data_IF_427477520195
#
_entry.id   IF_427477520195
#
_cell.length_a   1.000
_cell.length_b   1.000
_cell.length_c   1.000
_cell.angle_alpha   90.00
_cell.angle_beta   90.00
_cell.angle_gamma   90.00
#
_symmetry.space_group_name_H-M   'P 1'
#
loop_
_entity.id
_entity.type
_entity.pdbx_description
1 polymer ?
#
# COMPACT_ATOMS: atom_id res chain seq x y z
N UNK A 1 -21.56 -27.78 -48.21
CA UNK A 1 -20.52 -27.60 -47.70
C UNK A 1 -20.99 -26.57 -46.70
N UNK A 2 -20.63 -26.80 -44.75
CA UNK A 2 -21.14 -26.34 -44.23
C UNK A 2 -19.50 -25.53 -43.70
N UNK A 3 -19.72 -23.94 -43.76
CA UNK A 3 -18.74 -23.56 -42.97
C UNK A 3 -18.25 -23.37 -41.71
N UNK A 4 -17.53 -23.48 -40.49
CA UNK A 4 -17.48 -23.80 -39.38
C UNK A 4 -16.64 -22.25 -39.06
N UNK A 5 -17.20 -21.59 -38.14
CA UNK A 5 -16.89 -20.22 -37.48
C UNK A 5 -15.77 -21.05 -36.65
N UNK A 6 -14.22 -20.94 -36.78
CA UNK A 6 -14.16 -20.80 -35.12
C UNK A 6 -13.87 -19.59 -34.37
N UNK A 7 -14.47 -19.07 -33.56
CA UNK A 7 -14.26 -18.05 -32.88
C UNK A 7 -13.39 -18.83 -31.28
N UNK A 8 -12.24 -17.91 -31.96
CA UNK A 8 -10.99 -17.77 -30.99
C UNK A 8 -11.22 -17.14 -30.12
N UNK A 9 -11.66 -17.47 -29.07
CA UNK A 9 -12.00 -16.76 -27.73
C UNK A 9 -10.34 -16.15 -26.75
N UNK A 10 -9.66 -14.98 -27.39
CA UNK A 10 -8.57 -14.52 -26.52
C UNK A 10 -8.92 -14.53 -25.16
N UNK A 11 -8.73 -15.06 -24.09
CA UNK A 11 -8.13 -14.94 -23.09
C UNK A 11 -7.49 -14.22 -22.86
N UNK A 12 -7.69 -12.67 -22.31
CA UNK A 12 -6.60 -12.11 -21.89
C UNK A 12 -6.66 -12.36 -20.47
N UNK A 13 -5.51 -13.17 -20.50
CA UNK A 13 -4.76 -13.41 -18.85
C UNK A 13 -4.47 -11.78 -18.61
N UNK A 14 -5.32 -11.12 -17.95
CA UNK A 14 -5.56 -9.65 -17.19
C UNK A 14 -4.19 -10.35 -15.96
N UNK A 15 -2.87 -10.39 -16.21
CA UNK A 15 -2.10 -10.63 -14.87
C UNK A 15 -2.22 -9.54 -13.75
N UNK A 16 -2.49 -9.68 -12.56
CA UNK A 16 -2.81 -8.81 -11.44
C UNK A 16 -1.74 -8.04 -11.50
N UNK A 17 -1.64 -6.68 -11.65
CA UNK A 17 -0.64 -5.82 -10.93
C UNK A 17 -0.54 -5.76 -9.56
N UNK A 18 0.45 -6.68 -9.23
CA UNK A 18 0.57 -6.06 -7.74
C UNK A 18 2.01 -5.14 -7.91
N UNK A 19 2.09 -4.08 -6.94
CA UNK A 19 2.57 -3.11 -6.31
C UNK A 19 3.66 -3.54 -6.12
N UNK A 20 4.62 -2.87 -5.54
CA UNK A 20 5.97 -3.96 -4.70
C UNK A 20 5.95 -5.28 -4.54
N UNK A 21 6.53 -6.27 -5.22
CA UNK A 21 6.81 -7.75 -5.06
C UNK A 21 6.36 -8.06 -3.36
N UNK A 22 6.17 -9.22 -3.49
CA UNK A 22 6.33 -9.32 -1.80
C UNK A 22 7.41 -9.32 -0.98
N UNK A 23 8.54 -9.34 -1.05
CA UNK A 23 10.00 -9.51 -0.54
C UNK A 23 10.17 -7.68 -0.95
N UNK A 24 9.79 -7.16 -1.55
CA UNK A 24 9.86 -5.79 -1.90
C UNK A 24 8.87 -4.75 -0.54
N UNK A 25 8.32 -5.43 -0.02
CA UNK A 25 6.71 -4.70 0.96
C UNK A 25 7.86 -5.44 1.93
N UNK A 26 8.08 -6.38 2.12
CA UNK A 26 8.86 -6.94 3.37
C UNK A 26 9.87 -5.90 4.15
N UNK A 27 11.07 -5.59 2.41
CA UNK A 27 12.01 -4.88 3.04
C UNK A 27 11.40 -3.05 3.48
N UNK A 28 10.73 -2.58 2.97
CA UNK A 28 10.07 -1.79 2.98
C UNK A 28 9.80 -1.17 4.25
N UNK A 29 8.51 -2.29 4.74
CA UNK A 29 7.85 -2.90 6.37
C UNK A 29 9.26 -2.70 7.19
N UNK A 30 10.04 -3.49 7.11
CA UNK A 30 11.44 -3.25 8.21
C UNK A 30 12.30 -1.92 8.07
N UNK A 31 11.69 -1.34 7.05
CA UNK A 31 12.36 -0.04 6.90
C UNK A 31 11.99 0.59 7.72
N UNK A 32 10.63 0.63 7.85
CA UNK A 32 9.59 1.27 8.17
C UNK A 32 9.51 1.52 9.50
N UNK A 33 9.57 0.28 10.33
CA UNK A 33 9.98 -0.38 11.47
C UNK A 33 11.33 0.27 12.88
N UNK A 34 12.27 -0.08 11.42
CA UNK A 34 13.78 0.69 12.02
C UNK A 34 13.84 2.10 12.59
N UNK A 35 12.86 2.93 11.57
CA UNK A 35 12.63 3.92 11.83
C UNK A 35 12.18 4.69 12.92
N UNK A 36 11.54 4.24 13.29
CA UNK A 36 10.20 4.02 14.07
C UNK A 36 10.87 4.73 16.00
N UNK A 37 10.83 6.35 16.34
CA UNK A 37 11.62 6.33 17.61
C UNK A 37 11.74 5.15 18.57
N UNK A 38 12.67 5.47 19.88
CA UNK A 38 12.64 4.65 20.63
C UNK A 38 11.92 4.25 21.63
N UNK A 39 10.98 5.31 21.76
CA UNK A 39 9.67 5.63 22.98
C UNK A 39 8.20 4.58 21.93
N UNK A 40 8.57 4.53 20.51
CA UNK A 40 7.42 3.65 20.12
C UNK A 40 7.72 2.10 20.83
N UNK A 41 6.31 1.82 21.16
CA UNK A 41 5.85 0.45 21.60
C UNK A 41 6.79 -0.79 21.25
N UNK A 42 8.02 -1.34 22.52
CA UNK A 42 8.73 -2.11 21.90
C UNK A 42 8.76 -3.43 21.41
N UNK A 43 7.34 -3.84 21.44
CA UNK A 43 6.81 -5.23 20.63
C UNK A 43 6.92 -5.34 19.48
N UNK A 44 6.46 -3.95 18.91
CA UNK A 44 6.31 -3.56 17.30
C UNK A 44 7.41 -3.82 16.68
N UNK A 45 8.69 -3.60 17.51
CA UNK A 45 10.22 -3.85 16.69
C UNK A 45 10.46 -4.80 16.97
N UNK A 46 10.51 -5.57 18.76
CA UNK A 46 10.33 -7.32 18.46
C UNK A 46 9.71 -8.34 17.00
N UNK A 47 8.06 -7.37 17.09
CA UNK A 47 7.45 -8.04 16.12
C UNK A 47 7.40 -7.89 14.36
N UNK A 48 8.92 -7.31 14.13
CA UNK A 48 8.73 -6.79 12.84
C UNK A 48 9.11 -7.88 11.74
N UNK A 49 9.21 -9.05 12.35
CA UNK A 49 8.85 -9.90 11.46
C UNK A 49 7.57 -10.46 11.37
N UNK A 50 6.61 -10.35 11.58
CA UNK A 50 4.94 -10.55 11.64
C UNK A 50 4.22 -9.29 10.79
N UNK A 51 5.04 -8.53 11.40
CA UNK A 51 4.63 -7.05 10.30
C UNK A 51 4.98 -7.43 9.15
N UNK A 52 6.23 -7.56 8.65
CA UNK A 52 6.89 -7.96 7.51
C UNK A 52 5.83 -9.05 7.10
N UNK A 53 5.63 -10.46 7.48
CA UNK A 53 4.44 -11.12 6.77
C UNK A 53 3.33 -10.81 6.53
N UNK A 54 2.54 -9.97 7.59
CA UNK A 54 1.23 -9.68 7.26
C UNK A 54 0.95 -8.53 6.21
N UNK A 55 2.46 -7.60 5.77
CA UNK A 55 2.47 -6.71 4.50
C UNK A 55 1.70 -7.37 3.20
N UNK A 56 2.26 -8.60 3.26
CA UNK A 56 2.04 -9.60 1.72
C UNK A 56 0.04 -9.60 2.38
N UNK A 57 -0.68 -10.05 3.29
CA UNK A 57 -1.94 -10.19 3.09
C UNK A 57 -2.43 -9.78 1.99
N UNK A 58 -2.85 -8.65 1.96
CA UNK A 58 -3.33 -7.26 0.64
C UNK A 58 -3.26 -8.44 -0.38
N UNK A 59 -2.23 -8.56 -0.81
CA UNK A 59 -1.98 -9.36 -2.25
C UNK A 59 -2.61 -10.79 -2.33
N UNK A 60 -2.32 -11.17 -0.90
CA UNK A 60 -2.70 -13.28 -1.36
C UNK A 60 -3.97 -12.88 -1.10
N UNK A 61 -5.33 -12.14 -0.88
CA UNK A 61 -6.37 -11.73 -0.68
C UNK A 61 -7.25 -11.70 -2.33
N UNK A 62 -6.16 -10.83 -3.64
CA UNK A 62 -6.32 -10.64 -4.48
C UNK A 62 -6.89 -12.32 -4.96
N UNK A 63 -6.57 -13.27 -4.71
CA UNK A 63 -7.09 -14.52 -5.19
C UNK A 63 -7.65 -15.08 -5.93
N UNK A 64 -8.21 -15.41 -7.07
CA UNK A 64 -8.95 -15.49 -7.83
C UNK A 64 -10.62 -16.52 -7.33
N UNK A 65 -9.40 -17.91 -6.68
CA UNK A 65 -10.46 -18.83 -6.03
C UNK A 65 -11.65 -18.47 -5.26
N UNK A 66 -11.30 -17.27 -4.39
CA UNK A 66 -12.22 -16.23 -3.70
C UNK A 66 -12.95 -14.90 -3.91
N UNK A 67 -13.48 -15.51 -5.01
CA UNK A 67 -14.25 -14.06 -6.12
C UNK A 67 -14.68 -13.09 -5.94
N UNK A 68 -15.43 -13.59 -4.25
CA UNK A 68 -15.73 -12.11 -3.42
C UNK A 68 -15.03 -11.46 -3.08
N UNK A 69 -14.02 -11.60 -2.70
CA UNK A 69 -12.95 -10.79 -1.90
C UNK A 69 -12.19 -10.74 -2.93
N UNK A 70 -11.64 -10.93 -3.90
CA UNK A 70 -10.48 -10.65 -4.93
C UNK A 70 -11.39 -9.29 -5.50
N UNK A 71 -12.59 -9.58 -5.75
CA UNK A 71 -13.50 -8.12 -6.19
C UNK A 71 -13.60 -7.29 -5.35
N UNK A 72 -13.68 -7.38 -4.17
CA UNK A 72 -13.17 -6.08 -3.15
C UNK A 72 -12.50 -5.70 -2.64
N UNK A 73 -11.22 -6.43 -3.13
CA UNK A 73 -9.86 -5.82 -2.79
C UNK A 73 -9.30 -5.34 -3.75
N UNK A 74 -9.85 -5.99 -5.15
CA UNK A 74 -8.56 -5.61 -6.34
C UNK A 74 -9.00 -3.56 -6.51
N UNK A 75 -9.59 -3.31 -6.73
CA UNK A 75 -10.05 -1.78 -6.15
C UNK A 75 -9.10 -0.78 -5.24
N UNK A 76 -9.01 -1.67 -3.67
CA UNK A 76 -8.26 -1.00 -2.45
C UNK A 76 -6.78 -0.76 -3.60
N UNK A 77 -5.58 -1.18 -4.35
CA UNK A 77 -4.24 -1.33 -4.76
C UNK A 77 -4.19 -0.37 -5.42
N UNK A 78 -5.10 0.77 -6.04
CA UNK A 78 -4.71 1.83 -6.99
C UNK A 78 -5.81 3.26 -7.18
N UNK A 79 -5.43 4.08 -7.62
CA UNK A 79 -5.73 5.10 -7.27
C UNK A 79 -6.16 6.25 -8.71
N UNK A 80 -6.72 6.04 -9.62
CA UNK A 80 -6.66 6.65 -11.22
C UNK A 80 -6.83 7.60 -11.32
N UNK A 81 -5.93 8.80 -10.79
CA UNK A 81 -6.39 9.88 -9.95
C UNK A 81 -7.02 11.04 -11.31
N UNK A 82 -6.44 10.84 -11.87
CA UNK A 82 -6.86 11.64 -13.69
C UNK A 82 -8.02 11.62 -13.93
N UNK A 83 -9.06 10.76 -13.02
CA UNK A 83 -10.11 10.72 -13.49
C UNK A 83 -11.57 11.11 -12.54
N UNK A 84 -10.89 11.57 -11.20
CA UNK A 84 -11.32 13.13 -10.95
C UNK A 84 -10.45 14.46 -10.37
N UNK A 85 -9.88 14.12 -11.29
CA UNK A 85 -8.76 15.62 -11.41
C UNK A 85 -9.24 16.75 -10.85
N UNK A 86 -9.22 17.65 -10.22
CA UNK A 86 -9.72 19.01 -9.66
C UNK A 86 -11.13 18.82 -8.82
N UNK A 87 -10.94 17.32 -8.19
CA UNK A 87 -11.95 17.11 -6.97
C UNK A 87 -11.36 16.89 -5.92
N UNK A 88 -11.71 17.77 -4.61
CA UNK A 88 -11.30 17.15 -3.61
C UNK A 88 -12.04 15.80 -2.93
N UNK A 89 -11.08 15.15 -2.47
CA UNK A 89 -12.05 13.73 -1.70
C UNK A 89 -12.13 13.95 -0.45
N UNK A 90 -13.16 13.37 -0.85
CA UNK A 90 -13.99 13.16 0.70
C UNK A 90 -13.71 12.23 1.69
N UNK A 91 -14.20 12.50 2.94
CA UNK A 91 -13.30 11.48 3.92
C UNK A 91 -13.87 9.77 4.16
N UNK A 92 -15.01 9.96 3.56
CA UNK A 92 -15.20 8.66 3.47
C UNK A 92 -15.24 7.81 2.29
N UNK A 93 -15.20 6.54 1.75
CA UNK A 93 -15.55 6.06 0.73
C UNK A 93 -16.79 5.97 -0.23
N UNK A 94 -17.91 6.28 0.69
CA UNK A 94 -19.40 6.06 0.46
C UNK A 94 -19.85 7.30 -0.46
N UNK A 95 -18.97 8.35 0.42
CA UNK A 95 -19.55 9.53 -0.14
C UNK A 95 -18.20 9.85 -1.30
N UNK A 96 -16.98 9.22 -1.57
CA UNK A 96 -16.46 8.97 -2.49
C UNK A 96 -17.23 8.40 -4.05
N UNK A 97 -17.93 7.07 -3.53
CA UNK A 97 -18.96 6.71 -4.62
C UNK A 97 -19.53 7.39 -5.53
N UNK A 98 -20.27 8.37 -4.42
CA UNK A 98 -21.28 9.36 -4.98
C UNK A 98 -20.28 10.54 -5.86
N UNK A 99 -19.08 10.80 -5.42
CA UNK A 99 -18.01 12.01 -6.30
C UNK A 99 -17.88 10.93 -7.57
N UNK A 100 -17.59 9.77 -7.36
CA UNK A 100 -17.36 9.04 -8.93
C UNK A 100 -18.53 9.13 -9.90
N UNK A 101 -20.17 9.06 -9.20
CA UNK A 101 -21.04 8.57 -10.32
C UNK A 101 -21.09 10.51 -10.44
N UNK A 102 -20.94 11.42 -9.91
CA UNK A 102 -20.98 12.90 -10.63
C UNK A 102 -20.12 12.99 -11.47
N UNK A 103 -18.64 12.18 -11.82
CA UNK A 103 -17.91 12.22 -12.90
C UNK A 103 -18.24 11.18 -13.53
N UNK A 104 -19.25 10.26 -13.81
CA UNK A 104 -19.62 9.32 -14.47
C UNK A 104 -18.39 8.12 -14.53
N UNK A 105 -18.22 7.74 -13.40
CA UNK A 105 -17.17 6.79 -13.15
C UNK A 105 -17.91 5.97 -12.01
N UNK A 106 -17.24 4.40 -11.94
CA UNK A 106 -17.59 3.81 -10.72
C UNK A 106 -16.33 4.11 -9.89
N UNK A 107 -16.45 3.37 -8.33
CA UNK A 107 -15.18 3.53 -7.46
C UNK A 107 -14.18 2.40 -8.06
N UNK A 108 -14.76 1.35 -8.69
CA UNK A 108 -13.69 0.48 -9.36
C UNK A 108 -13.06 0.85 -10.62
N UNK A 109 -13.31 1.88 -11.27
CA UNK A 109 -13.03 2.21 -12.37
C UNK A 109 -11.83 3.98 -11.69
N UNK A 110 -12.01 4.38 -10.73
CA UNK A 110 -10.77 5.15 -10.74
C UNK A 110 -9.97 4.74 -9.17
N UNK A 111 -10.59 3.74 -8.74
CA UNK A 111 -9.52 2.98 -7.32
C UNK A 111 -10.09 3.87 -5.84
N UNK A 112 -9.61 2.79 -4.58
CA UNK A 112 -9.95 3.37 -3.84
C UNK A 112 -9.03 3.10 -2.43
N UNK A 113 -7.62 3.88 -3.00
CA UNK A 113 -6.46 3.10 -2.30
C UNK A 113 -6.65 4.40 -1.54
N UNK A 114 -6.58 5.55 -1.37
CA UNK A 114 -6.66 6.52 -0.52
C UNK A 114 -7.16 5.86 0.58
N UNK A 115 -8.58 5.26 0.63
CA UNK A 115 -9.37 4.68 1.69
C UNK A 115 -9.29 3.65 2.33
N UNK A 116 -8.35 2.83 1.71
CA UNK A 116 -7.69 1.62 2.09
C UNK A 116 -6.55 1.97 3.22
N UNK A 117 -6.13 2.80 2.65
CA UNK A 117 -4.84 3.73 3.96
C UNK A 117 -5.20 4.25 4.99
N UNK A 118 -6.79 5.00 4.96
CA UNK A 118 -7.12 5.79 6.16
C UNK A 118 -8.11 4.63 6.62
N UNK A 119 -8.67 3.53 6.20
CA UNK A 119 -9.31 2.93 6.69
C UNK A 119 -8.64 1.77 7.45
N UNK A 120 -7.17 1.03 7.29
CA UNK A 120 -6.35 0.18 7.70
C UNK A 120 -5.10 1.26 9.37
N UNK A 121 -4.89 2.41 8.77
CA UNK A 121 -4.50 2.93 10.10
C UNK A 121 -5.86 3.09 10.99
N UNK A 122 -6.92 3.43 10.65
CA UNK A 122 -7.79 3.95 12.12
C UNK A 122 -8.01 2.13 12.61
N UNK A 123 -8.20 1.29 11.74
CA UNK A 123 -8.21 -0.22 12.85
C UNK A 123 -6.54 -0.17 13.38
N UNK A 124 -5.41 0.21 13.01
CA UNK A 124 -3.83 -0.20 13.86
C UNK A 124 -4.60 1.03 15.22
N UNK A 125 -4.78 2.09 14.93
CA UNK A 125 -5.24 3.07 16.08
C UNK A 125 -6.46 2.79 16.93
N UNK A 126 -7.33 1.59 16.95
CA UNK A 126 -8.17 1.29 17.28
C UNK A 126 -7.65 -0.21 18.16
N UNK A 127 -6.37 -0.85 17.72
CA UNK A 127 -6.18 -2.24 18.02
C UNK A 127 -4.72 -1.21 18.90
N UNK A 128 -4.07 0.17 18.76
CA UNK A 128 -3.13 0.49 20.05
C UNK A 128 -3.83 1.25 20.74
N UNK A 129 -4.95 1.64 20.32
CA UNK A 129 -6.35 2.09 21.89
C UNK A 129 -6.62 0.66 22.92
N UNK A 130 -6.48 -0.54 22.14
CA UNK A 130 -6.47 -1.52 23.66
C UNK A 130 -5.37 -1.95 24.19
N UNK A 131 -4.32 -1.91 22.93
CA UNK A 131 -2.91 -2.44 23.40
C UNK A 131 -2.21 -1.01 25.10
N UNK A 132 -3.11 -0.05 25.14
CA UNK A 132 -2.97 1.49 25.84
C UNK A 132 -3.69 0.50 27.29
N UNK A 133 -4.99 0.26 27.02
CA UNK A 133 -5.78 -0.25 28.03
C UNK A 133 -4.89 -1.73 28.44
N UNK A 134 -4.79 -2.54 27.97
CA UNK A 134 -4.00 -3.90 28.14
C UNK A 134 -2.94 -4.26 27.45
N UNK A 135 -1.66 -3.53 27.84
CA UNK A 135 -0.17 -3.85 26.99
C UNK A 135 0.01 -5.07 27.23
N UNK A 136 -0.11 -5.70 28.10
CA UNK A 136 0.48 -7.27 28.52
C UNK A 136 -0.57 -8.25 27.76
N UNK A 137 -1.57 -8.16 27.12
CA UNK A 137 -2.70 -8.72 26.35
C UNK A 137 -1.90 -9.38 25.09
N UNK A 138 -1.14 -10.66 24.89
CA UNK A 138 -0.41 -10.83 23.56
C UNK A 138 -1.33 -11.21 22.39
N UNK A 139 -2.36 -11.38 22.56
CA UNK A 139 -3.78 -11.19 21.08
C UNK A 139 -3.05 -9.67 20.55
N UNK A 140 -3.77 -8.97 21.58
CA UNK A 140 -3.98 -7.33 21.61
C UNK A 140 -2.93 -7.10 20.90
N UNK A 141 -1.55 -7.95 21.04
CA UNK A 141 0.11 -7.32 20.43
C UNK A 141 -0.10 -7.76 19.32
N UNK A 142 -0.45 -9.24 18.88
CA UNK A 142 -0.69 -9.79 17.65
C UNK A 142 -1.27 -9.27 16.81
N UNK A 143 -2.64 -8.48 16.98
CA UNK A 143 -3.27 -7.96 16.13
C UNK A 143 -3.16 -6.22 15.91
N UNK A 144 -2.14 -5.97 16.78
CA UNK A 144 -1.68 -4.77 16.45
C UNK A 144 -0.30 -5.31 15.00
N UNK A 145 0.44 -6.07 15.06
CA UNK A 145 1.68 -6.51 14.65
C UNK A 145 0.59 -6.48 13.12
N UNK A 146 -0.89 -7.68 13.32
CA UNK A 146 -0.90 -7.83 12.12
C UNK A 146 -1.78 -6.77 11.63
N UNK A 147 -2.40 -5.69 12.05
CA UNK A 147 -2.70 -4.28 11.24
C UNK A 147 -1.83 -3.59 10.81
N UNK A 148 -0.88 -3.45 11.70
CA UNK A 148 0.19 -2.46 11.01
C UNK A 148 0.83 -3.18 9.74
N UNK A 149 0.90 -4.75 9.33
CA UNK A 149 1.40 -5.13 8.27
C UNK A 149 0.39 -4.94 6.89
N UNK A 150 -1.03 -4.82 7.22
CA UNK A 150 -2.08 -4.33 6.42
C UNK A 150 -1.72 -2.78 6.08
N UNK A 151 -1.71 -1.80 7.37
CA UNK A 151 -0.88 -0.44 6.94
C UNK A 151 -0.10 -0.14 5.91
N UNK A 152 1.34 -1.01 6.33
CA UNK A 152 2.55 -1.16 5.40
C UNK A 152 2.52 -1.23 4.18
N UNK A 153 1.33 -2.30 3.39
CA UNK A 153 1.00 -2.64 2.42
C UNK A 153 0.25 -1.11 1.55
N UNK A 154 -0.34 -1.02 2.30
CA UNK A 154 -2.00 0.10 1.53
C UNK A 154 -0.72 1.51 1.72
N UNK A 155 0.29 1.71 2.47
CA UNK A 155 0.97 3.04 2.19
C UNK A 155 2.31 2.82 1.43
N UNK A 156 2.69 1.48 1.08
CA UNK A 156 3.63 1.13 -0.02
C UNK A 156 3.04 1.58 -1.13
N UNK A 157 2.06 0.80 -1.52
CA UNK A 157 1.50 1.03 -2.81
C UNK A 157 0.71 2.24 -3.58
N UNK A 158 0.71 3.43 -2.21
CA UNK A 158 0.14 4.67 -2.43
C UNK A 158 1.33 5.15 -2.83
N UNK A 159 3.00 4.93 -2.73
CA UNK A 159 4.03 5.65 -2.61
C UNK A 159 4.69 4.94 -4.19
N UNK A 160 4.13 3.93 -4.66
CA UNK A 160 4.16 3.21 -6.37
C UNK A 160 3.68 4.37 -7.16
N UNK A 161 4.02 5.51 -7.92
CA UNK A 161 3.57 6.52 -8.93
C UNK A 161 2.43 5.71 -9.77
N UNK A 162 3.05 4.26 -10.58
CA UNK A 162 1.94 3.71 -11.26
C UNK A 162 1.22 2.75 -10.90
N UNK A 163 0.63 3.26 -9.36
CA UNK A 163 -0.40 3.18 -8.92
C UNK A 163 -1.97 4.28 -8.56
N UNK A 164 -0.83 5.59 -9.17
CA UNK A 164 -1.90 6.44 -9.13
C UNK A 164 -2.20 7.08 -10.06
N UNK A 165 -2.40 6.44 -11.21
CA UNK A 165 -2.54 7.14 -12.79
C UNK A 165 -3.16 6.22 -13.75
N UNK A 166 -3.64 6.73 -14.51
CA UNK A 166 -4.17 5.69 -15.77
C UNK A 166 -3.21 5.05 -16.91
N UNK A 167 -1.94 5.35 -16.58
CA UNK A 167 -1.04 5.01 -17.59
C UNK A 167 -0.35 4.11 -16.54
N UNK A 168 -0.66 3.44 -15.44
CA UNK A 168 0.13 2.32 -14.94
C UNK A 168 0.97 1.63 -15.08
N UNK A 169 0.77 0.93 -16.54
CA UNK A 169 1.40 -0.23 -17.31
C UNK A 169 2.10 0.26 -18.62
N UNK A 170 2.05 1.95 -18.75
CA UNK A 170 2.47 2.53 -20.07
C UNK A 170 1.76 3.84 -20.56
N UNK A 171 2.77 4.39 -21.52
CA UNK A 171 1.90 5.24 -22.36
C UNK A 171 2.39 5.46 -23.75
N UNK A 172 1.64 5.48 -24.60
CA UNK A 172 2.19 5.83 -25.81
C UNK A 172 2.41 6.93 -26.27
N UNK A 173 3.04 7.07 -27.89
CA UNK A 173 3.00 8.64 -28.16
C UNK A 173 1.78 9.19 -28.28
N UNK A 174 0.60 8.62 -28.66
CA UNK A 174 -0.77 9.44 -29.17
C UNK A 174 -1.30 10.00 -27.93
N UNK A 175 -0.11 9.48 -26.10
CA UNK A 175 -0.64 10.12 -25.07
C UNK A 175 -1.43 8.95 -24.71
N UNK A 176 -1.96 8.00 -24.91
CA UNK A 176 -3.06 7.02 -24.21
C UNK A 176 -2.04 5.88 -23.48
N UNK A 177 -2.71 5.44 -22.67
CA UNK A 177 -2.69 4.35 -22.08
C UNK A 177 -1.93 3.01 -22.82
N UNK A 178 -0.93 2.51 -22.33
CA UNK A 178 -0.33 0.91 -23.45
C UNK A 178 0.35 0.12 -22.22
N UNK A 179 0.12 -1.31 -22.99
CA UNK A 179 0.57 -2.06 -22.23
C UNK A 179 2.27 -2.39 -22.32
N UNK A 180 2.95 -1.92 -21.62
CA UNK A 180 4.46 -1.96 -22.16
C UNK A 180 5.04 -3.27 -21.03
N UNK A 181 4.32 -3.68 -19.88
CA UNK A 181 4.56 -4.39 -18.42
C UNK A 181 5.42 -3.35 -17.69
N UNK A 182 5.67 -2.03 -18.10
CA UNK A 182 6.79 -1.21 -17.20
C UNK A 182 6.24 -1.58 -15.76
N UNK A 183 4.94 -1.43 -15.30
CA UNK A 183 4.74 -1.36 -13.87
C UNK A 183 5.33 -2.42 -13.56
N UNK A 184 5.23 -3.85 -13.89
CA UNK A 184 5.70 -5.39 -13.21
C UNK A 184 7.28 -5.21 -12.87
N UNK A 185 7.78 -4.45 -14.16
CA UNK A 185 9.47 -4.08 -13.72
C UNK A 185 9.81 -3.19 -12.61
N UNK A 186 8.89 -2.28 -12.40
CA UNK A 186 9.10 -0.90 -11.09
C UNK A 186 8.90 -1.86 -9.99
N UNK A 187 7.83 -2.85 -10.09
CA UNK A 187 7.56 -3.59 -8.56
C UNK A 187 8.51 -4.10 -8.08
N UNK A 188 8.89 -4.98 -8.44
CA UNK A 188 10.41 -5.69 -8.72
C UNK A 188 11.61 -4.90 -8.34
N UNK A 189 11.50 -3.73 -8.45
CA UNK A 189 13.28 -2.92 -8.63
C UNK A 189 13.76 -3.07 -7.15
N UNK A 190 12.85 -2.33 -6.09
CA UNK A 190 13.57 -2.66 -4.27
C UNK A 190 14.12 -3.85 -4.35
N UNK A 191 13.92 -5.08 -4.46
CA UNK A 191 14.49 -6.54 -4.32
C UNK A 191 15.85 -6.58 -5.64
N UNK A 192 15.16 -6.17 -6.40
CA UNK A 192 16.12 -6.68 -7.96
C UNK A 192 17.50 -6.01 -7.52
N UNK A 193 17.07 -4.37 -6.94
CA UNK A 193 18.90 -4.26 -7.22
C UNK A 193 19.21 -4.24 -5.64
N UNK A 194 18.96 -4.81 -5.03
CA UNK A 194 19.19 -5.68 -3.38
C UNK A 194 19.05 -4.08 -2.20
N UNK A 195 18.25 -3.35 -2.37
CA UNK A 195 18.20 -2.59 -1.53
C UNK A 195 18.00 -3.32 0.06
N UNK A 196 18.79 -2.92 1.15
CA UNK A 196 18.44 -3.30 2.36
C UNK A 196 17.75 -2.08 3.55
N UNK A 197 17.34 -2.65 4.38
CA UNK A 197 16.10 -1.85 5.37
C UNK A 197 17.05 -0.86 5.97
N UNK A 198 18.10 -1.33 6.68
CA UNK A 198 18.70 -0.52 7.42
C UNK A 198 19.28 0.87 6.52
N UNK A 199 19.99 0.97 4.69
CA UNK A 199 20.18 1.49 4.06
C UNK A 199 19.03 2.84 3.58
N UNK A 200 17.70 1.78 3.63
CA UNK A 200 16.87 3.17 3.49
C UNK A 200 16.09 3.66 4.51
N UNK A 201 16.09 2.74 5.89
CA UNK A 201 15.87 3.92 7.22
C UNK A 201 16.57 4.90 7.30
N UNK A 202 18.32 4.77 7.35
CA UNK A 202 18.92 5.63 7.67
C UNK A 202 18.83 7.38 7.40
N UNK A 203 18.93 7.99 7.98
CA UNK A 203 18.45 9.22 8.37
C UNK A 203 17.22 9.55 7.92
N UNK A 204 15.67 9.02 8.08
CA UNK A 204 14.47 8.97 8.17
C UNK A 204 14.08 9.55 9.77
N UNK A 205 13.07 10.75 9.79
CA UNK A 205 13.25 11.32 10.83
C UNK A 205 11.12 11.15 10.28
N UNK A 206 10.19 10.29 10.68
CA UNK A 206 9.02 9.93 10.74
C UNK A 206 8.17 10.80 11.75
N UNK A 207 7.42 11.79 11.51
CA UNK A 207 6.66 12.62 12.36
C UNK A 207 5.33 11.79 12.33
N UNK A 208 4.61 12.34 13.20
CA UNK A 208 2.83 11.52 13.36
C UNK A 208 2.53 12.68 12.70
N UNK A 209 1.31 12.89 11.37
CA UNK A 209 0.20 13.83 10.77
C UNK A 209 -0.65 14.11 11.96
N UNK A 210 -0.81 15.23 11.44
CA UNK A 210 -2.25 16.07 12.43
C UNK A 210 -3.44 15.56 11.79
N UNK A 211 -3.42 15.41 10.23
CA UNK A 211 -4.53 15.02 9.49
C UNK A 211 -4.42 13.98 9.33
N UNK A 212 -4.84 12.19 9.43
CA UNK A 212 -4.69 10.98 8.50
C UNK A 212 -4.66 11.18 6.69
N UNK A 213 -6.20 11.94 6.51
CA UNK A 213 -6.98 12.04 5.04
C UNK A 213 -6.09 13.10 4.69
N UNK A 214 -5.37 14.03 5.21
CA UNK A 214 -4.61 15.31 4.69
C UNK A 214 -3.41 14.52 4.25
N UNK A 215 -2.44 14.03 5.33
CA UNK A 215 -1.08 13.52 4.73
C UNK A 215 -1.42 12.24 3.00
N UNK A 216 -2.37 11.57 3.66
CA UNK A 216 -2.83 10.80 2.39
C UNK A 216 -2.92 11.65 1.13
N UNK A 217 -3.63 12.55 1.23
CA UNK A 217 -3.91 13.71 -0.39
C UNK A 217 -2.62 13.89 -0.58
N UNK A 218 -1.73 14.66 0.20
CA UNK A 218 -0.71 14.92 -0.08
C UNK A 218 0.43 14.23 -0.51
N UNK A 219 0.31 12.94 -0.17
CA UNK A 219 1.18 11.49 -0.32
C UNK A 219 0.67 11.31 -2.04
N UNK A 220 -0.84 11.38 -2.39
CA UNK A 220 -0.89 11.32 -3.37
C UNK A 220 -0.44 12.18 -4.50
N UNK A 221 -0.45 13.39 -4.27
CA UNK A 221 -0.08 14.17 -4.70
C UNK A 221 1.56 14.47 -5.13
N UNK A 222 2.55 14.18 -4.11
CA UNK A 222 3.75 13.44 -4.19
C UNK A 222 4.36 12.50 -5.09
N UNK A 223 3.83 11.54 -4.70
CA UNK A 223 4.15 10.32 -5.74
C UNK A 223 3.61 10.66 -7.17
N UNK A 224 2.97 11.20 -7.37
CA UNK A 224 2.04 11.48 -8.86
C UNK A 224 3.30 12.16 -9.49
N UNK A 225 4.12 12.51 -8.77
CA UNK A 225 5.37 13.75 -9.33
C UNK A 225 6.42 12.79 -9.89
N UNK A 226 6.17 11.56 -9.51
CA UNK A 226 7.00 10.58 -10.22
C UNK A 226 6.88 9.91 -11.13
N UNK A 227 5.42 9.69 -11.85
CA UNK A 227 4.73 8.92 -13.19
C UNK A 227 5.85 9.25 -14.75
N UNK A 228 5.85 10.41 -14.80
CA UNK A 228 6.80 10.26 -15.79
C UNK A 228 8.16 9.47 -15.56
N UNK A 229 8.56 9.87 -14.78
CA UNK A 229 10.14 9.32 -14.15
C UNK A 229 10.33 7.65 -14.11
N UNK A 230 8.98 7.29 -13.51
CA UNK A 230 8.66 5.61 -13.76
C UNK A 230 8.70 5.23 -15.06
N UNK A 231 7.96 5.69 -16.13
CA UNK A 231 7.60 5.83 -17.30
C UNK A 231 8.82 5.69 -17.90
N UNK A 232 9.87 6.76 -17.53
CA UNK A 232 11.04 7.04 -18.84
C UNK A 232 12.33 5.66 -18.28
N UNK A 233 11.80 4.92 -17.66
CA UNK A 233 12.65 4.18 -17.10
C UNK A 233 12.22 2.89 -17.94
N UNK A 234 11.46 2.69 -18.73
CA UNK A 234 11.17 1.62 -19.70
C UNK A 234 12.07 1.13 -20.36
N UNK A 235 13.51 2.59 -20.87
CA UNK A 235 14.27 2.25 -21.96
C UNK A 235 15.24 1.40 -21.41
N UNK A 236 15.40 1.56 -19.98
CA UNK A 236 16.52 0.31 -19.14
C UNK A 236 15.57 -1.46 -18.80
N UNK A 237 14.34 -0.90 -18.44
CA UNK A 237 13.90 -1.81 -17.37
C UNK A 237 12.82 -2.98 -18.71
N UNK A 238 13.10 -2.56 -19.95
CA UNK A 238 12.25 -3.36 -20.76
C UNK A 238 12.95 -4.28 -22.10
N UNK A 239 14.01 -3.87 -22.09
CA UNK A 239 15.37 -4.59 -23.16
C UNK A 239 16.05 -5.45 -22.02
N UNK A 240 16.32 -6.53 -22.95
CA UNK A 240 16.14 -7.83 -22.22
C UNK A 240 17.94 -7.82 -22.26
N UNK A 241 19.05 -7.15 -22.61
CA UNK A 241 20.00 -7.06 -22.95
C UNK A 241 20.50 -5.80 -22.18
N UNK A 242 20.07 -5.19 -21.59
CA UNK A 242 20.31 -4.10 -20.43
C UNK A 242 20.09 -4.65 -18.82
N UNK A 243 21.80 -4.96 -18.67
CA UNK A 243 21.84 -4.65 -17.28
C UNK A 243 21.24 -3.67 -16.25
N UNK A 244 19.90 -3.23 -16.14
CA UNK A 244 19.67 -1.94 -15.69
C UNK A 244 19.96 -1.95 -13.98
N UNK A 245 21.01 -3.06 -13.32
CA UNK A 245 21.17 -3.57 -12.16
C UNK A 245 22.39 -2.41 -12.01
N UNK A 246 23.16 -1.84 -12.85
CA UNK A 246 24.19 -1.05 -13.06
C UNK A 246 23.50 0.57 -13.32
N UNK A 247 22.75 0.56 -13.67
CA UNK A 247 22.22 1.78 -14.23
C UNK A 247 21.96 2.98 -12.89
N UNK A 248 22.53 3.87 -12.84
CA UNK A 248 22.87 4.73 -12.09
C UNK A 248 21.12 5.50 -12.00
N UNK A 249 20.76 5.94 -12.80
CA UNK A 249 18.85 6.77 -13.17
C UNK A 249 17.78 5.30 -12.33
N UNK A 250 18.24 4.18 -12.39
CA UNK A 250 17.39 3.14 -12.14
C UNK A 250 17.84 3.09 -10.39
N UNK A 251 19.00 3.16 -10.01
CA UNK A 251 19.30 3.09 -8.65
C UNK A 251 18.87 4.26 -7.81
N UNK A 252 18.83 5.41 -8.08
CA UNK A 252 18.62 6.75 -7.72
C UNK A 252 16.89 6.89 -7.94
N UNK A 253 16.16 6.29 -8.46
CA UNK A 253 14.65 5.99 -8.81
C UNK A 253 14.47 4.92 -7.27
N UNK A 254 14.70 3.87 -7.18
CA UNK A 254 14.59 2.66 -6.53
C UNK A 254 14.84 3.46 -5.03
N UNK A 255 16.22 3.80 -4.69
CA UNK A 255 16.40 4.00 -3.52
C UNK A 255 15.33 5.52 -2.91
N UNK A 256 14.98 6.41 -3.87
CA UNK A 256 13.94 7.28 -3.56
C UNK A 256 12.45 6.94 -3.15
N UNK A 257 12.05 5.99 -4.14
CA UNK A 257 10.86 5.21 -3.69
C UNK A 257 10.88 4.61 -2.99
N UNK A 258 11.90 3.50 -2.33
CA UNK A 258 11.70 2.71 -1.29
C UNK A 258 11.92 3.70 0.00
N UNK A 259 12.88 5.09 -0.16
CA UNK A 259 12.43 5.93 1.28
C UNK A 259 11.52 6.45 1.58
N UNK A 260 11.27 6.56 0.81
CA UNK A 260 9.49 7.41 0.36
C UNK A 260 8.44 6.64 1.52
N UNK A 261 8.15 5.46 0.89
CA UNK A 261 7.52 4.35 0.92
C UNK A 261 7.81 3.82 2.52
N UNK A 262 8.85 3.65 3.17
CA UNK A 262 9.12 3.61 4.28
C UNK A 262 9.04 4.18 4.98
N UNK A 263 9.10 5.84 4.88
CA UNK A 263 8.80 7.32 5.83
C UNK A 263 7.53 7.16 6.23
N UNK A 264 6.66 7.18 4.77
CA UNK A 264 5.12 7.38 5.14
C UNK A 264 4.73 6.12 5.67
N UNK A 265 5.22 5.16 5.49
CA UNK A 265 4.57 4.06 6.46
C UNK A 265 4.75 4.01 7.91
N UNK A 266 6.14 4.55 8.48
CA UNK A 266 6.32 5.14 9.47
C UNK A 266 5.48 6.10 9.85
N UNK A 267 5.15 7.14 9.44
CA UNK A 267 4.14 8.40 9.65
C UNK A 267 2.76 7.98 9.70
N UNK A 268 2.33 7.17 9.18
CA UNK A 268 1.32 6.52 9.36
C UNK A 268 0.76 5.78 10.74
N UNK A 269 2.26 4.76 11.47
CA UNK A 269 2.06 4.34 12.53
C UNK A 269 2.55 5.16 13.73
N UNK A 270 3.40 6.30 13.36
CA UNK A 270 2.93 7.34 14.41
C UNK A 270 1.75 7.83 14.40
N UNK A 271 1.21 8.26 13.38
CA UNK A 271 -0.18 9.14 13.55
C UNK A 271 -1.41 8.01 13.93
N UNK A 272 -1.49 6.47 14.09
CA UNK A 272 -1.79 5.81 14.88
C UNK A 272 -1.62 5.61 16.15
N UNK A 273 -0.48 5.47 16.60
CA UNK A 273 -0.19 5.29 18.07
C UNK A 273 -0.40 7.05 18.66
N UNK A 274 -0.09 7.63 17.98
CA UNK A 274 -0.66 9.29 18.64
C UNK A 274 -2.18 9.15 18.89
N UNK A 275 -2.92 8.72 17.57
CA UNK A 275 -4.50 9.42 17.75
C UNK A 275 -5.03 8.06 18.54
N UNK A 276 -3.99 7.40 18.92
CA UNK A 276 -4.84 5.69 19.70
C UNK A 276 -4.87 6.13 21.44
N UNK A 277 -4.35 7.80 21.90
CA UNK A 277 -4.45 7.69 23.02
C UNK A 277 -5.60 8.58 23.05
N UNK A 278 -6.91 9.38 22.23
CA UNK A 278 -7.62 10.07 22.54
C UNK A 278 -9.15 9.13 22.51
N UNK A 279 -8.90 7.63 22.05
CA UNK A 279 -9.73 6.47 22.14
C UNK A 279 -10.43 6.45 22.83
N UNK A 280 -11.42 6.45 22.97
CA UNK A 280 -12.35 6.13 23.83
C UNK A 280 -13.28 4.38 23.49
N UNK A 281 -12.48 3.46 24.03
CA UNK A 281 -13.17 2.08 23.79
C UNK A 281 -14.60 2.12 24.45
N UNK A 282 -15.25 1.27 23.57
CA UNK A 282 -16.65 0.96 24.42
C UNK A 282 -16.66 0.60 25.64
N UNK A 283 -17.23 0.53 26.65
CA UNK A 283 -18.08 0.15 27.78
C UNK A 283 -17.72 -1.14 28.02
N UNK A 284 -18.55 -1.90 26.78
CA UNK A 284 -18.77 -3.50 26.97
C UNK A 284 -17.42 -3.80 27.00
N UNK A 285 -16.41 -3.21 26.49
CA UNK A 285 -15.26 -4.10 25.96
C UNK A 285 -14.40 -4.13 27.44
N UNK A 286 -14.35 -5.87 27.48
CA UNK A 286 -13.07 -6.80 28.51
C UNK A 286 -12.24 -6.96 27.80
N UNK A 287 -11.32 -7.03 27.63
CA UNK A 287 -10.22 -8.16 27.22
C UNK A 287 -10.22 -8.91 28.53
N UNK A 288 -10.00 -8.51 29.48
CA UNK A 288 -9.24 -9.38 30.97
C UNK A 288 -10.03 -10.44 31.19
N UNK A 289 -11.19 -9.75 31.33
CA UNK A 289 -13.01 -11.09 31.72
C UNK A 289 -12.27 -12.14 30.59
N UNK A 290 -12.26 -11.89 29.37
CA UNK A 290 -12.27 -13.07 27.93
C UNK A 290 -10.89 -13.97 28.30
N UNK A 291 -10.21 -13.71 28.67
CA UNK A 291 -9.03 -14.75 29.25
C UNK A 291 -9.37 -15.63 30.63
N UNK A 292 -10.43 -15.45 31.17
CA UNK A 292 -10.84 -16.52 31.89
C UNK A 292 -10.99 -17.98 31.14
N UNK A 293 -12.37 -17.49 30.34
CA UNK A 293 -12.49 -19.06 29.32
C UNK A 293 -11.62 -19.71 29.03
N UNK A 294 -10.58 -20.03 28.97
CA UNK A 294 -9.42 -20.40 28.31
C UNK A 294 -9.19 -21.04 29.58
N UNK A 295 -9.40 -21.42 30.71
CA UNK A 295 -8.66 -21.77 32.14
C UNK A 295 -10.06 -22.51 32.32
N UNK A 296 -10.15 -23.27 31.94
CA UNK A 296 -11.00 -24.89 32.19
C UNK A 296 -10.56 -26.09 31.74
#
# INVERSE_FOLDING_TARGET
>A
MKRWTIVVVFLMFATSASAWWPRGHGILTRAAVEALPADYPAFMKAGVGMIAHASVDPDVAKNRATTSLEKAVHPVHYFNAELVEGKTLPLSRYAFGRLCAEVGKTPEQVGLLPYAVAEATDQLTLALAEYRKWPEHPYIQTKCLLYAGIVAHFAQELCQPLNLTIYWNGRGEDGKPKNTRIHENIDGLIQNVGLKPAVIAADLIPEAADSLMGAIVEKVADSRKFVDQALALEKYLLPKDVDYKSEAEVHKFAIRQARDAAQFTAVLYLTAWQKSASVRLPGWVDRGEMDHFGRR
#
